data_IF_213163904484
#
_entry.id   IF_213163904484
#
_cell.length_a   1.000
_cell.length_b   1.000
_cell.length_c   1.000
_cell.angle_alpha   90.00
_cell.angle_beta   90.00
_cell.angle_gamma   90.00
#
_symmetry.space_group_name_H-M   'P 1'
#
loop_
_entity.id
_entity.type
_entity.pdbx_description
1 polymer ?
#
# COMPACT_ATOMS: atom_id res chain seq x y z
N UNK A 1 22.76 -44.45 -24.39
CA UNK A 1 21.95 -44.29 -23.14
C UNK A 1 22.66 -43.71 -22.52
N UNK A 2 22.68 -42.50 -22.79
CA UNK A 2 24.07 -41.32 -21.74
C UNK A 2 23.30 -40.08 -21.52
N UNK A 3 22.53 -39.53 -21.01
CA UNK A 3 23.39 -38.21 -19.91
C UNK A 3 22.28 -36.85 -20.71
N UNK A 4 21.22 -37.04 -19.43
CA UNK A 4 21.36 -35.24 -18.51
C UNK A 4 19.69 -34.51 -19.40
N UNK A 5 18.93 -34.78 -18.34
CA UNK A 5 17.87 -33.19 -18.08
C UNK A 5 18.84 -32.40 -18.11
N UNK A 6 18.46 -31.07 -18.90
CA UNK A 6 18.68 -29.79 -18.70
C UNK A 6 17.09 -28.81 -18.45
N UNK A 7 15.86 -29.21 -17.15
CA UNK A 7 15.52 -28.18 -16.66
C UNK A 7 16.21 -27.00 -16.34
N UNK A 8 16.21 -25.75 -16.95
CA UNK A 8 16.20 -25.03 -17.14
C UNK A 8 14.81 -23.98 -15.65
N UNK A 9 15.03 -24.12 -14.74
CA UNK A 9 14.04 -23.20 -13.77
C UNK A 9 14.82 -21.77 -13.85
N UNK A 10 13.99 -20.52 -14.90
CA UNK A 10 14.60 -19.27 -14.79
C UNK A 10 13.30 -18.60 -13.90
N UNK A 11 13.96 -18.83 -13.10
CA UNK A 11 13.57 -17.90 -11.97
C UNK A 11 12.05 -16.67 -12.25
N UNK A 12 10.89 -17.32 -12.11
CA UNK A 12 9.66 -16.44 -11.50
C UNK A 12 10.15 -15.34 -10.90
N UNK A 13 10.11 -13.96 -11.13
CA UNK A 13 10.44 -13.14 -10.36
C UNK A 13 9.28 -13.25 -9.27
N UNK A 14 8.37 -13.36 -8.56
CA UNK A 14 7.16 -13.52 -7.93
C UNK A 14 7.60 -11.93 -7.30
N UNK A 15 7.33 -11.19 -7.89
CA UNK A 15 6.83 -9.90 -7.20
C UNK A 15 5.46 -10.29 -6.22
N UNK A 16 6.37 -10.36 -5.11
CA UNK A 16 5.53 -10.46 -3.48
C UNK A 16 4.95 -8.70 -3.41
N UNK A 17 3.84 -9.36 -4.22
CA UNK A 17 2.51 -8.51 -4.29
C UNK A 17 2.23 -8.72 -2.69
N UNK A 18 2.41 -7.97 -1.71
CA UNK A 18 1.94 -7.84 -0.23
C UNK A 18 0.58 -7.66 -0.32
N UNK A 19 -0.47 -8.21 0.39
CA UNK A 19 -1.64 -8.40 0.07
C UNK A 19 -2.04 -6.66 1.20
N UNK A 20 -2.37 -5.77 0.06
CA UNK A 20 -2.95 -4.86 0.47
C UNK A 20 -4.33 -5.41 1.69
N UNK A 21 -5.27 -5.72 2.57
CA UNK A 21 -6.03 -6.27 2.75
C UNK A 21 -7.54 -5.42 2.80
N UNK A 22 -7.69 -5.94 1.66
CA UNK A 22 -9.01 -5.30 1.18
C UNK A 22 -9.66 -4.83 2.63
N UNK A 23 -10.19 -3.74 3.00
CA UNK A 23 -11.41 -3.13 3.40
C UNK A 23 -10.67 -1.61 4.63
N UNK A 24 -8.75 -1.77 4.40
CA UNK A 24 -8.13 -0.93 5.18
C UNK A 24 -8.65 0.41 4.80
N UNK A 25 -8.55 0.55 3.62
CA UNK A 25 -8.84 2.08 2.99
C UNK A 25 -10.09 2.70 3.44
N UNK A 26 -11.11 1.92 3.72
CA UNK A 26 -12.27 2.36 4.34
C UNK A 26 -11.88 3.51 5.48
N UNK A 27 -11.14 2.51 6.54
CA UNK A 27 -10.93 3.57 7.44
C UNK A 27 -10.18 5.57 6.94
N UNK A 28 -9.64 5.30 5.94
CA UNK A 28 -8.85 6.72 5.41
C UNK A 28 -10.37 7.48 4.51
N UNK A 29 -11.24 6.70 3.97
CA UNK A 29 -12.92 7.00 3.86
C UNK A 29 -13.66 7.63 4.49
N UNK A 30 -13.27 6.69 5.92
CA UNK A 30 -14.53 7.83 6.84
C UNK A 30 -14.52 9.27 7.31
N UNK A 31 -13.37 9.62 6.86
CA UNK A 31 -12.62 11.12 6.92
C UNK A 31 -12.05 12.01 5.79
N UNK A 32 -11.95 10.87 4.74
CA UNK A 32 -11.41 11.57 3.66
C UNK A 32 -12.00 11.50 2.30
N UNK A 33 -12.36 12.34 1.20
CA UNK A 33 -13.14 12.65 -0.35
C UNK A 33 -11.33 12.39 -0.84
N UNK A 34 -11.01 11.01 -1.55
CA UNK A 34 -9.80 11.49 -1.97
C UNK A 34 -9.11 12.52 -3.05
N UNK A 35 -10.64 12.19 -3.99
CA UNK A 35 -10.48 14.04 -4.95
C UNK A 35 -10.43 14.99 -4.31
N UNK A 36 -10.89 15.44 -3.25
CA UNK A 36 -11.04 16.35 -2.57
C UNK A 36 -9.86 16.65 -1.39
N UNK A 37 -9.52 16.04 -0.62
CA UNK A 37 -8.49 15.99 0.09
C UNK A 37 -7.22 16.24 -0.45
N UNK A 38 -6.99 15.60 -1.19
CA UNK A 38 -5.91 15.02 -1.75
C UNK A 38 -5.16 15.66 -2.86
N UNK A 39 -6.19 16.63 -3.37
CA UNK A 39 -5.92 16.96 -5.35
C UNK A 39 -4.52 17.45 -5.23
N UNK A 40 -3.97 17.13 -6.12
CA UNK A 40 -2.84 18.11 -5.79
C UNK A 40 -1.52 17.82 -5.61
N UNK A 41 -1.72 16.39 -4.05
CA UNK A 41 -0.69 15.93 -3.41
C UNK A 41 -0.10 14.84 -3.81
N UNK A 42 1.09 14.66 -3.32
CA UNK A 42 1.91 13.32 -3.95
C UNK A 42 1.05 12.35 -2.83
N UNK A 43 1.51 10.97 -3.33
CA UNK A 43 1.25 9.96 -2.15
C UNK A 43 2.49 10.06 -1.39
N UNK A 44 4.05 10.54 -1.13
CA UNK A 44 4.59 10.69 -0.08
C UNK A 44 4.09 12.18 1.11
N UNK A 45 3.43 13.06 0.16
CA UNK A 45 3.13 13.87 1.08
C UNK A 45 1.57 13.32 1.95
N UNK A 46 0.67 12.91 1.45
CA UNK A 46 -0.60 11.90 1.59
C UNK A 46 -0.02 11.19 2.63
N UNK A 47 1.30 10.29 2.54
CA UNK A 47 1.64 9.09 3.43
C UNK A 47 2.09 10.14 4.77
N UNK A 48 3.24 11.48 4.59
CA UNK A 48 3.60 12.26 5.77
C UNK A 48 2.21 12.38 6.48
N UNK A 49 1.44 12.87 5.98
CA UNK A 49 -0.12 13.27 6.97
C UNK A 49 -0.60 11.95 7.73
N UNK A 50 -0.51 11.34 6.61
CA UNK A 50 -1.39 9.88 7.34
C UNK A 50 -0.63 9.07 8.44
N UNK A 51 0.50 9.16 8.21
CA UNK A 51 2.09 8.87 9.36
C UNK A 51 2.12 9.47 10.84
N UNK A 52 0.76 10.49 10.70
CA UNK A 52 1.23 11.48 12.19
C UNK A 52 -0.35 11.29 12.73
N UNK A 53 0.47 10.34 13.92
CA UNK A 53 -0.14 9.66 14.68
C UNK A 53 -0.49 10.65 15.65
N UNK A 54 0.06 12.19 15.83
CA UNK A 54 -0.61 13.15 16.93
C UNK A 54 -2.19 13.51 16.35
N UNK A 55 -2.15 13.18 15.17
CA UNK A 55 -3.48 14.05 14.74
C UNK A 55 -4.78 12.72 15.48
N UNK A 56 -5.92 12.85 16.26
CA UNK A 56 -6.51 11.94 16.91
C UNK A 56 -7.41 11.00 15.79
N UNK A 57 -7.13 11.53 15.08
CA UNK A 57 -8.37 10.76 13.71
C UNK A 57 -7.10 9.62 12.93
N UNK A 58 -5.97 9.45 13.05
CA UNK A 58 -4.76 9.28 12.60
C UNK A 58 -4.05 8.27 13.60
N UNK A 59 -4.52 8.53 14.52
CA UNK A 59 -3.87 7.57 16.04
C UNK A 59 -3.98 5.79 15.54
N UNK A 60 -4.93 5.85 14.79
CA UNK A 60 -5.30 4.24 14.28
C UNK A 60 -4.19 3.80 13.41
N UNK A 61 -3.53 4.45 12.35
CA UNK A 61 -2.93 4.39 11.56
C UNK A 61 -1.42 3.36 12.01
N UNK A 62 -1.33 4.19 13.79
CA UNK A 62 -0.45 3.01 14.22
C UNK A 62 0.20 1.69 14.48
N UNK A 63 -1.68 1.02 13.64
CA UNK A 63 -1.67 -0.56 13.85
C UNK A 63 -0.65 -0.61 12.18
N UNK A 64 -0.79 0.50 11.03
CA UNK A 64 0.25 -0.02 10.00
C UNK A 64 1.60 0.03 10.21
N UNK A 65 2.15 -1.10 9.28
CA UNK A 65 3.54 -0.05 9.45
C UNK A 65 3.69 0.63 7.77
N UNK A 66 4.62 1.34 7.61
CA UNK A 66 5.13 2.32 6.11
C UNK A 66 4.48 1.56 5.19
N UNK A 67 4.98 0.72 4.87
CA UNK A 67 4.60 0.08 3.36
C UNK A 67 3.32 -1.31 3.40
N UNK A 68 2.43 -1.07 4.44
CA UNK A 68 1.03 -1.36 4.37
C UNK A 68 0.32 0.37 4.20
N UNK A 69 0.52 1.37 5.07
CA UNK A 69 0.16 2.51 4.81
C UNK A 69 0.35 2.88 3.44
N UNK A 70 1.66 2.98 2.91
CA UNK A 70 1.87 3.34 1.78
C UNK A 70 1.03 2.30 0.50
N UNK A 71 0.69 1.33 0.85
CA UNK A 71 -0.31 0.40 -0.21
C UNK A 71 -1.72 0.69 -0.23
N UNK A 72 -2.10 1.14 0.87
CA UNK A 72 -3.40 1.76 0.99
C UNK A 72 -3.75 2.90 0.48
N UNK A 73 -2.76 4.02 0.76
CA UNK A 73 -3.17 5.32 0.34
C UNK A 73 -2.69 5.17 -1.34
N UNK A 74 -2.03 4.30 -2.06
CA UNK A 74 -1.58 3.92 -3.56
C UNK A 74 -3.34 3.78 -3.98
N UNK A 75 -3.54 2.78 -3.23
CA UNK A 75 -5.06 2.09 -3.82
C UNK A 75 -5.84 3.52 -3.88
N UNK A 76 -6.16 4.15 -2.85
CA UNK A 76 -6.93 5.24 -2.81
C UNK A 76 -6.88 6.30 -4.06
N UNK A 77 -5.44 6.53 -4.45
CA UNK A 77 -4.94 7.53 -5.23
C UNK A 77 -5.32 6.56 -6.57
N UNK A 78 -5.64 5.88 -7.33
CA UNK A 78 -6.11 4.64 -8.11
C UNK A 78 -6.91 4.56 -8.63
N UNK A 79 -8.03 5.15 -7.55
CA UNK A 79 -9.70 5.21 -8.37
C UNK A 79 -10.15 6.70 -8.39
#
# INVERSE_FOLDING_TARGET
>A
MRRQLAILVSATCLAVAAPAFSGDEELCLDCHVPSEDWEGMSAEEVLATASDTSIKRHADNADFNEDQLKAIIATLLAE
#
